data_IF_475943310662
#
_entry.id   IF_475943310662
#
_cell.length_a   1.000
_cell.length_b   1.000
_cell.length_c   1.000
_cell.angle_alpha   90.00
_cell.angle_beta   90.00
_cell.angle_gamma   90.00
#
_symmetry.space_group_name_H-M   'P 1'
#
loop_
_entity.id
_entity.type
_entity.pdbx_description
1 polymer ?
#
# COMPACT_ATOMS: atom_id res chain seq x y z
N UNK A 1 -1.83 13.14 27.15
CA UNK A 1 -2.49 12.73 26.26
C UNK A 1 -3.25 13.44 25.05
N UNK A 2 -3.08 13.40 24.13
CA UNK A 2 -3.94 14.05 23.34
C UNK A 2 -4.54 12.91 23.16
N UNK A 3 -5.96 13.37 22.90
CA UNK A 3 -6.77 12.42 22.54
C UNK A 3 -7.23 12.79 21.36
N UNK A 4 -6.47 11.73 20.40
CA UNK A 4 -7.03 11.90 18.85
C UNK A 4 -8.26 11.59 18.87
N UNK A 5 -8.14 12.90 17.76
CA UNK A 5 -10.16 12.83 17.37
C UNK A 5 -10.16 11.85 16.21
N UNK A 6 -11.09 11.22 16.83
CA UNK A 6 -11.56 9.84 16.20
C UNK A 6 -12.05 10.35 14.69
N UNK A 7 -11.37 9.56 13.82
CA UNK A 7 -11.97 10.81 12.31
C UNK A 7 -12.97 9.28 11.19
N UNK A 8 -13.98 9.52 10.51
CA UNK A 8 -14.66 8.81 10.30
C UNK A 8 -13.68 8.38 8.42
N UNK A 9 -12.76 7.05 8.24
CA UNK A 9 -12.10 6.68 7.37
C UNK A 9 -13.29 5.63 6.43
N UNK A 10 -13.33 5.71 5.29
CA UNK A 10 -13.53 4.93 4.33
C UNK A 10 -12.80 3.15 4.61
N UNK A 11 -13.86 2.27 5.04
CA UNK A 11 -12.91 0.98 5.19
C UNK A 11 -13.78 -0.26 4.42
N UNK A 12 -12.88 -1.24 3.77
CA UNK A 12 -14.05 -2.34 2.90
C UNK A 12 -14.70 -3.14 3.79
N UNK A 13 -15.61 -4.30 2.73
CA UNK A 13 -16.84 -4.66 3.94
C UNK A 13 -15.82 -6.18 4.76
N UNK A 14 -14.74 -6.43 4.23
CA UNK A 14 -13.94 -7.42 5.02
C UNK A 14 -12.83 -6.67 5.66
N UNK A 15 -12.86 -5.28 5.88
CA UNK A 15 -11.98 -4.57 7.20
C UNK A 15 -12.45 -5.11 8.50
N UNK A 16 -11.11 -5.38 9.38
CA UNK A 16 -11.09 -5.43 10.60
C UNK A 16 -11.61 -4.40 11.39
N UNK A 17 -11.20 -3.02 10.56
CA UNK A 17 -12.03 -2.08 11.24
C UNK A 17 -13.25 -1.67 10.95
N UNK A 18 -14.03 -2.29 10.38
CA UNK A 18 -14.90 -1.43 10.02
C UNK A 18 -16.06 -1.32 10.89
N UNK A 19 -16.58 -2.18 11.87
CA UNK A 19 -17.29 -2.18 13.07
C UNK A 19 -16.73 -0.60 13.63
N UNK A 20 -15.69 -0.42 13.80
CA UNK A 20 -15.26 1.07 14.49
C UNK A 20 -15.43 2.01 13.57
N UNK A 21 -15.21 1.68 12.64
CA UNK A 21 -15.69 2.85 11.56
C UNK A 21 -17.15 3.12 11.13
N UNK A 22 -18.09 1.80 11.42
CA UNK A 22 -19.49 2.14 11.41
C UNK A 22 -19.63 2.89 12.59
N UNK A 23 -19.32 2.49 13.65
CA UNK A 23 -20.21 3.22 15.09
C UNK A 23 -19.06 4.81 15.33
N UNK A 24 -18.34 4.93 14.22
CA UNK A 24 -17.79 6.58 14.30
C UNK A 24 -18.79 7.10 13.37
N UNK A 25 -19.24 6.55 12.35
CA UNK A 25 -20.41 6.66 11.24
C UNK A 25 -21.25 7.01 11.78
N UNK A 26 -21.92 6.23 12.69
CA UNK A 26 -23.40 6.29 13.14
C UNK A 26 -23.46 7.73 13.87
N UNK A 27 -22.09 7.65 15.31
CA UNK A 27 -22.06 8.64 15.88
C UNK A 27 -22.23 10.30 15.47
N UNK A 28 -21.81 10.34 14.29
CA UNK A 28 -21.38 11.15 13.17
C UNK A 28 -22.50 11.68 12.60
N UNK A 29 -23.58 10.93 11.85
CA UNK A 29 -24.46 10.72 11.77
C UNK A 29 -26.24 11.63 12.41
N UNK A 30 -26.18 10.86 13.64
CA UNK A 30 -26.57 11.23 14.79
C UNK A 30 -26.49 12.43 15.14
N UNK A 31 -25.31 12.85 15.28
CA UNK A 31 -25.11 14.29 15.93
C UNK A 31 -25.00 15.74 14.86
N UNK A 32 -25.08 15.05 13.65
CA UNK A 32 -25.02 15.72 12.04
C UNK A 32 -25.86 17.06 12.44
N UNK A 33 -25.31 18.45 12.50
CA UNK A 33 -26.21 19.67 12.19
C UNK A 33 -25.36 20.26 10.94
N UNK A 34 -26.39 20.39 9.97
CA UNK A 34 -26.04 21.11 9.15
C UNK A 34 -25.63 22.83 9.01
N UNK A 35 -24.42 23.15 9.16
CA UNK A 35 -23.51 24.42 9.29
C UNK A 35 -23.36 24.58 7.67
N UNK A 36 -23.03 25.85 7.78
CA UNK A 36 -22.38 26.60 6.36
C UNK A 36 -20.74 26.48 6.19
N UNK A 37 -20.14 25.84 7.28
CA UNK A 37 -18.73 26.19 7.25
C UNK A 37 -18.25 24.87 8.01
N UNK A 38 -17.62 24.02 7.32
CA UNK A 38 -16.82 22.87 7.21
C UNK A 38 -15.59 22.67 6.59
N UNK A 39 -14.61 21.93 7.35
CA UNK A 39 -13.19 21.81 6.71
C UNK A 39 -13.17 21.11 5.78
N UNK A 40 -12.09 21.07 4.93
CA UNK A 40 -12.35 20.06 3.54
C UNK A 40 -12.24 18.35 4.41
N UNK A 41 -11.58 17.92 5.66
CA UNK A 41 -11.33 17.04 6.51
C UNK A 41 -12.80 16.41 6.59
N UNK A 42 -13.48 17.76 7.48
CA UNK A 42 -14.68 17.03 7.78
C UNK A 42 -15.76 16.50 6.47
N UNK A 43 -15.35 17.65 5.84
CA UNK A 43 -16.44 17.02 4.26
C UNK A 43 -16.00 15.79 3.77
N UNK A 44 -14.95 15.38 3.88
CA UNK A 44 -14.41 13.98 3.59
C UNK A 44 -15.14 12.81 4.28
N UNK A 45 -15.20 13.25 5.89
CA UNK A 45 -16.09 12.25 6.71
C UNK A 45 -17.02 12.26 6.81
N UNK A 46 -17.79 13.46 6.21
CA UNK A 46 -19.03 13.36 5.63
C UNK A 46 -19.21 12.17 4.44
N UNK A 47 -18.28 12.25 3.41
CA UNK A 47 -18.22 11.65 2.29
C UNK A 47 -18.34 10.21 2.51
N UNK A 48 -17.41 9.99 3.88
CA UNK A 48 -17.17 8.43 4.02
C UNK A 48 -18.49 8.15 4.92
N UNK A 49 -19.14 8.60 5.93
CA UNK A 49 -20.03 7.87 6.61
C UNK A 49 -21.18 8.02 5.65
N UNK A 50 -21.80 8.68 4.52
CA UNK A 50 -22.31 8.23 3.77
C UNK A 50 -22.33 6.86 2.88
N UNK A 51 -20.76 6.82 2.53
CA UNK A 51 -20.39 5.81 1.60
C UNK A 51 -20.65 4.31 2.22
N UNK A 52 -19.93 4.47 3.57
CA UNK A 52 -20.12 3.13 4.66
C UNK A 52 -21.48 2.45 4.27
N UNK A 53 -22.48 3.48 5.02
CA UNK A 53 -23.50 3.18 5.32
C UNK A 53 -24.45 2.76 3.54
N UNK A 54 -23.83 3.49 2.62
CA UNK A 54 -24.61 3.23 0.91
C UNK A 54 -24.28 2.02 0.28
N UNK A 55 -22.83 1.46 0.94
CA UNK A 55 -22.33 0.31 0.91
C UNK A 55 -23.04 -0.93 1.07
N UNK A 56 -23.97 -1.01 2.22
CA UNK A 56 -24.84 -2.11 2.60
C UNK A 56 -23.73 -2.19 4.17
N UNK A 57 -22.58 -2.06 4.63
CA UNK A 57 -22.12 -2.18 5.58
C UNK A 57 -23.01 -1.77 6.94
N UNK A 58 -23.25 -2.43 7.48
CA UNK A 58 -24.25 -2.61 9.35
C UNK A 58 -23.60 -3.57 9.67
N UNK A 59 -23.88 -2.96 11.33
CA UNK A 59 -22.73 -3.62 12.59
C UNK A 59 -24.58 -4.31 13.24
N UNK A 60 -24.04 -5.45 13.57
CA UNK A 60 -24.85 -6.45 13.94
C UNK A 60 -25.63 -6.47 15.29
N UNK A 61 -25.35 -5.30 16.11
CA UNK A 61 -26.38 -5.12 17.07
C UNK A 61 -27.68 -3.69 16.18
N UNK A 62 -27.33 -3.22 14.99
CA UNK A 62 -27.87 -2.21 14.32
C UNK A 62 -29.58 -3.24 14.10
N UNK A 63 -30.91 -2.66 14.50
CA UNK A 63 -32.12 -2.89 14.16
C UNK A 63 -32.08 -2.28 12.59
N UNK A 64 -33.12 -3.10 11.98
CA UNK A 64 -33.33 -2.99 10.74
C UNK A 64 -34.13 -1.23 10.40
N UNK A 65 -34.86 -1.15 11.59
CA UNK A 65 -35.49 0.40 11.81
C UNK A 65 -34.50 1.31 11.95
N UNK A 66 -33.40 1.46 13.17
CA UNK A 66 -32.24 2.20 13.19
C UNK A 66 -31.28 2.11 11.67
N UNK A 67 -31.03 1.05 11.48
CA UNK A 67 -30.36 1.46 10.38
C UNK A 67 -31.16 2.25 8.96
N UNK A 68 -32.34 2.13 8.57
CA UNK A 68 -32.68 2.22 7.76
C UNK A 68 -33.52 4.56 8.24
N UNK A 69 -33.04 4.52 9.38
CA UNK A 69 -33.14 5.69 10.19
C UNK A 69 -31.44 6.15 9.69
N UNK A 70 -30.81 5.16 9.53
CA UNK A 70 -29.10 6.19 9.50
C UNK A 70 -29.16 6.21 7.49
N UNK A 71 -29.63 5.65 6.92
CA UNK A 71 -29.86 5.52 5.52
C UNK A 71 -29.95 6.86 5.15
N UNK A 72 -31.45 6.96 5.64
CA UNK A 72 -32.14 8.61 5.54
C UNK A 72 -31.09 9.76 5.93
N UNK A 73 -30.19 9.58 6.84
CA UNK A 73 -29.61 10.58 7.49
C UNK A 73 -28.60 10.99 6.61
N UNK A 74 -27.84 9.78 6.06
CA UNK A 74 -26.89 9.72 5.69
C UNK A 74 -27.43 9.68 4.05
N UNK A 75 -28.30 10.05 3.50
CA UNK A 75 -28.65 10.35 2.50
C UNK A 75 -28.87 12.07 2.02
N UNK A 76 -29.10 12.70 3.55
CA UNK A 76 -28.74 14.44 3.43
C UNK A 76 -27.32 15.19 3.46
N UNK A 77 -26.80 14.22 3.83
CA UNK A 77 -25.02 14.38 3.58
C UNK A 77 -24.91 14.84 1.96
N UNK A 78 -25.40 14.26 1.26
CA UNK A 78 -24.67 14.02 -0.30
C UNK A 78 -24.82 15.96 -0.72
N UNK A 79 -25.80 16.99 -0.06
CA UNK A 79 -26.08 17.85 -0.46
C UNK A 79 -24.62 18.95 0.13
N UNK A 80 -24.53 18.64 1.79
CA UNK A 80 -23.37 19.31 2.41
C UNK A 80 -22.21 18.93 1.80
N UNK A 81 -21.39 18.07 1.32
CA UNK A 81 -20.28 17.02 0.37
C UNK A 81 -20.19 17.61 -0.68
N UNK A 82 -21.58 17.83 -1.88
CA UNK A 82 -21.60 18.23 -2.91
C UNK A 82 -21.15 19.77 -2.91
N UNK A 83 -21.95 20.44 -1.95
CA UNK A 83 -21.79 21.90 -1.67
C UNK A 83 -19.73 22.40 -1.69
N UNK A 84 -19.17 21.43 -0.55
CA UNK A 84 -17.86 21.73 -0.25
C UNK A 84 -17.33 21.15 -0.98
N UNK A 85 -17.43 20.35 -1.74
CA UNK A 85 -16.63 19.89 -3.30
C UNK A 85 -16.69 21.16 -4.24
N UNK A 86 -18.22 21.71 -4.08
CA UNK A 86 -17.97 23.00 -5.28
C UNK A 86 -17.28 24.19 -5.32
N UNK A 87 -16.88 23.75 -3.76
CA UNK A 87 -16.18 25.43 -3.40
C UNK A 87 -14.24 24.90 -3.82
N UNK A 88 -14.04 23.79 -3.96
CA UNK A 88 -12.60 23.57 -4.78
C UNK A 88 -12.92 23.93 -6.19
N UNK A 89 -11.67 24.80 -6.02
CA UNK A 89 -11.31 25.23 -7.56
C UNK A 89 -9.94 25.41 -7.36
N UNK A 90 -9.67 25.58 -8.96
CA UNK A 90 -7.71 25.65 -9.23
C UNK A 90 -6.72 26.81 -8.57
N UNK A 91 -8.18 28.12 -7.81
CA UNK A 91 -7.21 28.75 -7.05
C UNK A 91 -7.18 28.17 -5.68
N UNK A 92 -7.54 27.44 -4.93
CA UNK A 92 -7.77 27.61 -4.26
C UNK A 92 -7.18 25.47 -3.66
N UNK A 93 -7.02 24.60 -4.68
CA UNK A 93 -6.92 23.41 -5.13
C UNK A 93 -5.68 23.17 -3.93
N UNK A 94 -4.30 23.74 -4.43
CA UNK A 94 -3.01 23.44 -3.79
C UNK A 94 -3.06 23.58 -1.90
N UNK A 95 -3.84 24.71 -1.63
CA UNK A 95 -3.83 24.94 -0.23
C UNK A 95 -4.97 24.18 0.40
N UNK A 96 -6.26 23.52 -0.15
CA UNK A 96 -7.05 22.58 0.38
C UNK A 96 -6.59 21.01 0.35
N UNK A 97 -5.31 20.98 -0.57
CA UNK A 97 -5.29 19.43 -0.55
C UNK A 97 -3.81 19.48 0.61
N UNK A 98 -3.57 20.47 0.93
CA UNK A 98 -2.38 20.34 2.12
C UNK A 98 -2.86 20.50 3.39
N UNK A 99 -4.59 20.98 3.39
CA UNK A 99 -5.11 20.89 4.80
C UNK A 99 -5.29 19.14 4.87
N UNK A 100 -5.21 18.31 4.13
CA UNK A 100 -6.14 17.27 4.25
C UNK A 100 -4.77 16.46 5.09
N UNK A 101 -5.47 16.10 6.17
CA UNK A 101 -4.54 14.70 6.81
C UNK A 101 -4.52 14.02 6.50
N UNK A 102 -3.56 13.08 6.57
CA UNK A 102 -2.94 11.94 6.13
C UNK A 102 -3.53 10.33 6.04
N UNK A 103 -4.41 10.29 6.70
CA UNK A 103 -5.38 9.36 7.47
C UNK A 103 -6.35 9.75 6.20
N UNK A 104 -7.12 10.94 5.53
CA UNK A 104 -8.16 10.85 4.59
C UNK A 104 -7.67 11.05 3.15
N UNK A 105 -5.80 11.15 3.40
CA UNK A 105 -5.47 11.23 1.77
C UNK A 105 -6.00 10.07 0.87
N UNK A 106 -6.68 8.82 0.96
CA UNK A 106 -6.78 8.22 -0.09
C UNK A 106 -8.38 8.53 -0.12
N UNK A 107 -9.27 8.90 0.69
CA UNK A 107 -10.64 9.13 0.92
C UNK A 107 -10.49 10.83 0.05
N UNK A 108 -10.13 11.98 0.21
CA UNK A 108 -9.62 12.91 -1.02
C UNK A 108 -10.09 12.25 -2.48
N UNK A 109 -8.64 11.51 -2.43
CA UNK A 109 -8.49 11.37 -3.75
C UNK A 109 -9.81 10.66 -4.37
N UNK A 110 -10.31 9.86 -3.91
CA UNK A 110 -11.39 9.38 -4.03
C UNK A 110 -12.47 9.86 -4.55
N UNK A 111 -12.82 11.07 -3.48
CA UNK A 111 -13.99 11.75 -2.93
C UNK A 111 -13.95 12.76 -4.73
N UNK A 112 -12.50 13.42 -5.04
CA UNK A 112 -12.58 14.31 -6.06
C UNK A 112 -12.33 13.67 -7.04
N UNK A 113 -12.25 12.19 -7.31
CA UNK A 113 -12.21 11.45 -8.62
C UNK A 113 -13.76 10.73 -9.17
N UNK A 114 -14.24 10.60 -7.85
CA UNK A 114 -16.20 10.24 -8.07
C UNK A 114 -17.01 11.41 -8.50
N UNK A 115 -16.80 12.63 -7.66
CA UNK A 115 -17.39 13.36 -8.16
C UNK A 115 -17.21 14.85 -8.93
N UNK A 116 -15.81 13.98 -9.84
CA UNK A 116 -15.15 15.22 -10.56
C UNK A 116 -14.95 16.41 -10.73
N UNK A 117 -14.36 16.63 -9.29
CA UNK A 117 -14.05 17.97 -8.74
C UNK A 117 -12.82 18.22 -9.60
N UNK A 118 -11.74 16.94 -10.17
CA UNK A 118 -10.80 17.45 -10.58
C UNK A 118 -10.57 17.86 -12.16
N UNK A 119 -12.33 17.66 -13.04
CA UNK A 119 -12.38 18.60 -14.21
C UNK A 119 -12.45 20.47 -14.28
N UNK A 120 -12.26 20.98 -12.67
CA UNK A 120 -12.12 22.21 -12.59
C UNK A 120 -10.99 22.57 -12.30
N UNK A 121 -9.71 21.61 -11.91
CA UNK A 121 -8.31 21.80 -11.72
C UNK A 121 -7.75 21.85 -13.03
N UNK A 122 -6.89 23.05 -13.02
CA UNK A 122 -5.73 23.26 -14.45
C UNK A 122 -5.03 22.27 -14.52
N UNK A 123 -4.29 22.00 -15.54
CA UNK A 123 -2.90 20.38 -15.63
C UNK A 123 -2.17 21.16 -15.26
N UNK A 124 -1.37 22.35 -14.96
CA UNK A 124 -0.56 23.34 -14.39
C UNK A 124 -0.76 23.15 -12.81
N UNK A 125 -1.69 23.51 -12.24
CA UNK A 125 -2.12 23.77 -11.01
C UNK A 125 -1.79 22.21 -10.26
N UNK A 126 -2.44 21.08 -11.16
CA UNK A 126 -1.96 19.71 -10.48
C UNK A 126 -0.44 19.22 -10.68
N UNK A 127 0.19 19.73 -11.99
CA UNK A 127 1.32 19.32 -11.90
C UNK A 127 2.58 20.11 -10.41
N UNK A 128 1.97 21.44 -10.83
CA UNK A 128 2.63 22.18 -9.17
C UNK A 128 1.92 21.20 -8.28
N UNK A 129 0.84 20.57 -7.50
CA UNK A 129 0.76 19.70 -6.46
C UNK A 129 1.55 18.40 -6.29
N UNK A 130 1.58 18.18 -7.77
CA UNK A 130 2.24 16.79 -7.54
C UNK A 130 3.75 16.84 -7.31
N UNK A 131 4.49 17.97 -8.11
CA UNK A 131 5.73 18.34 -7.80
C UNK A 131 6.30 18.36 -6.05
N UNK A 132 5.16 19.02 -5.82
CA UNK A 132 5.64 19.64 -4.26
C UNK A 132 4.88 17.99 -3.34
N UNK A 133 4.34 16.92 -4.27
CA UNK A 133 3.62 16.01 -3.27
C UNK A 133 3.93 14.84 -3.75
N UNK A 134 5.28 14.45 -4.38
CA UNK A 134 5.46 13.29 -5.27
C UNK A 134 5.48 11.47 -4.15
N UNK A 135 5.10 12.09 -3.09
CA UNK A 135 4.37 10.68 -2.26
C UNK A 135 3.63 10.20 -2.30
N UNK A 136 2.61 11.16 -2.55
CA UNK A 136 1.12 11.11 -3.42
C UNK A 136 0.67 10.21 -4.57
N UNK A 137 2.23 10.36 -5.61
CA UNK A 137 1.75 9.56 -6.85
C UNK A 137 1.17 8.18 -6.54
N UNK A 138 1.70 7.67 -6.24
CA UNK A 138 1.33 6.08 -5.58
C UNK A 138 0.59 5.70 -5.34
N UNK A 139 -0.70 6.65 -4.61
CA UNK A 139 -2.11 7.08 -4.01
C UNK A 139 -2.54 7.58 -5.68
N UNK A 140 -2.36 8.38 -6.17
CA UNK A 140 -3.27 8.55 -7.51
C UNK A 140 -3.41 7.82 -8.46
N UNK A 141 -2.26 7.11 -8.94
CA UNK A 141 -2.19 5.86 -10.04
C UNK A 141 -3.21 5.01 -9.54
N UNK A 142 -4.18 5.18 -8.43
CA UNK A 142 -5.34 3.90 -8.05
C UNK A 142 -5.92 4.42 -8.58
N UNK A 143 -6.07 5.89 -9.06
CA UNK A 143 -7.51 6.28 -9.56
C UNK A 143 -7.27 6.82 -11.36
N UNK A 144 -8.19 5.69 -11.45
CA UNK A 144 -8.37 5.39 -13.21
C UNK A 144 -8.04 6.55 -13.96
N UNK A 145 -9.90 7.27 -13.59
CA UNK A 145 -10.38 8.79 -13.87
C UNK A 145 -9.60 9.43 -13.86
N UNK A 146 -8.97 10.06 -12.82
CA UNK A 146 -8.04 10.67 -12.50
C UNK A 146 -6.46 10.83 -13.28
N UNK A 147 -5.92 9.73 -13.72
CA UNK A 147 -4.82 9.28 -14.49
C UNK A 147 -4.77 9.88 -15.73
N UNK A 148 -6.11 8.85 -16.90
CA UNK A 148 -6.41 9.41 -17.57
C UNK A 148 -6.70 10.85 -17.58
N UNK A 149 -7.24 11.67 -17.13
CA UNK A 149 -7.84 13.10 -17.28
C UNK A 149 -6.73 14.00 -17.31
N UNK A 150 -5.39 13.11 -16.47
CA UNK A 150 -3.86 14.02 -16.24
C UNK A 150 -3.07 13.64 -16.85
N UNK A 151 -3.06 12.53 -17.91
CA UNK A 151 -2.42 11.46 -18.67
C UNK A 151 -1.01 11.95 -19.16
N UNK A 152 -0.73 12.53 -19.78
CA UNK A 152 0.23 13.16 -20.41
C UNK A 152 0.98 14.21 -19.19
N UNK A 153 0.72 14.89 -18.10
CA UNK A 153 0.98 15.72 -17.08
C UNK A 153 1.62 14.86 -16.28
N UNK A 154 0.91 13.43 -15.64
CA UNK A 154 1.61 12.46 -15.04
C UNK A 154 2.67 11.76 -15.36
N UNK A 155 2.61 11.38 -16.87
CA UNK A 155 3.59 10.59 -17.72
C UNK A 155 5.10 11.59 -17.42
N UNK A 156 4.74 12.58 -17.93
CA UNK A 156 5.98 13.93 -17.63
C UNK A 156 6.47 13.92 -16.00
N UNK A 157 5.65 13.57 -15.08
CA UNK A 157 6.50 13.66 -13.74
C UNK A 157 7.02 12.27 -13.43
N UNK A 158 6.36 11.25 -13.83
CA UNK A 158 6.88 9.92 -13.85
C UNK A 158 8.14 9.46 -14.68
N UNK A 159 8.37 9.87 -15.55
CA UNK A 159 9.00 9.52 -16.17
C UNK A 159 10.65 9.44 -16.04
N UNK A 160 10.60 10.85 -15.86
CA UNK A 160 12.24 11.22 -14.77
C UNK A 160 12.63 10.84 -13.46
N UNK A 161 11.27 10.46 -12.86
CA UNK A 161 11.39 9.97 -11.40
C UNK A 161 11.91 8.50 -10.97
N UNK A 162 13.02 8.63 -10.17
CA UNK A 162 13.57 7.58 -9.48
C UNK A 162 12.05 6.59 -9.25
N UNK A 163 11.68 7.02 -8.45
CA UNK A 163 10.52 5.50 -7.55
C UNK A 163 9.83 5.21 -9.07
N UNK A 164 9.77 5.47 -10.45
CA UNK A 164 9.01 5.01 -11.31
C UNK A 164 9.15 3.30 -11.60
N UNK A 165 10.77 3.43 -11.64
CA UNK A 165 10.62 2.04 -12.46
C UNK A 165 10.30 0.96 -11.42
N UNK A 166 10.34 0.82 -9.64
CA UNK A 166 9.83 0.26 -8.84
C UNK A 166 7.94 0.21 -9.03
N UNK A 167 7.45 1.32 -9.28
CA UNK A 167 6.19 1.23 -9.56
C UNK A 167 6.20 0.20 -10.70
N UNK A 168 6.67 0.75 -11.75
CA UNK A 168 6.59 -0.52 -13.06
C UNK A 168 6.86 -2.15 -12.46
N UNK A 169 8.16 -2.24 -12.03
CA UNK A 169 7.77 -3.52 -11.29
C UNK A 169 6.81 -4.48 -10.81
N UNK A 170 6.59 -3.28 -9.25
CA UNK A 170 5.52 -3.52 -8.31
C UNK A 170 3.91 -4.03 -9.26
N UNK A 171 3.62 -3.36 -10.01
CA UNK A 171 2.43 -3.48 -10.87
C UNK A 171 2.55 -4.47 -12.35
N UNK A 172 3.90 -4.85 -12.71
CA UNK A 172 3.99 -5.30 -13.95
C UNK A 172 4.35 -7.16 -13.33
N UNK A 173 5.73 -7.09 -12.72
CA UNK A 173 6.34 -8.25 -12.40
C UNK A 173 6.30 -9.27 -11.42
N UNK A 174 5.78 -8.54 -10.04
CA UNK A 174 6.01 -9.07 -8.88
C UNK A 174 4.95 -9.23 -8.36
N UNK A 175 3.75 -7.88 -7.81
CA UNK A 175 2.69 -8.42 -7.54
C UNK A 175 1.32 -8.28 -8.42
N UNK A 176 1.77 -7.86 -9.59
CA UNK A 176 0.60 -8.00 -10.62
C UNK A 176 -0.38 -7.26 -9.80
N UNK A 177 -0.03 -6.25 -9.94
CA UNK A 177 -1.02 -4.77 -8.60
C UNK A 177 -2.18 -4.68 -9.37
N UNK A 178 -3.25 -5.29 -9.90
CA UNK A 178 -4.62 -4.58 -10.13
C UNK A 178 -4.99 -3.27 -10.56
N UNK A 179 -4.81 -2.55 -9.00
CA UNK A 179 -5.59 -1.16 -8.83
C UNK A 179 -4.63 -0.07 -9.70
N UNK A 180 -3.30 -0.28 -10.23
CA UNK A 180 -2.52 1.10 -10.12
C UNK A 180 -3.18 1.41 -11.61
N UNK A 181 -2.82 2.22 -12.12
CA UNK A 181 -3.54 2.81 -13.25
C UNK A 181 -1.79 3.31 -14.03
N UNK A 182 -1.33 3.02 -15.18
CA UNK A 182 0.16 3.73 -15.44
C UNK A 182 -0.65 4.75 -16.77
N UNK A 183 -0.06 5.94 -16.98
CA UNK A 183 -0.28 6.62 -17.90
C UNK A 183 -0.11 5.83 -19.01
N UNK A 184 -1.40 6.09 -20.39
CA UNK A 184 -1.15 5.43 -22.06
C UNK A 184 -0.27 6.60 -22.57
N UNK A 185 0.11 7.75 -22.30
CA UNK A 185 0.93 8.28 -22.82
C UNK A 185 2.83 7.67 -22.57
N UNK A 186 2.95 6.61 -21.59
CA UNK A 186 4.13 5.92 -21.87
C UNK A 186 4.19 5.07 -23.04
N UNK A 187 5.33 5.87 -23.95
CA UNK A 187 5.99 4.96 -25.00
C UNK A 187 7.10 4.00 -24.92
N UNK A 188 7.00 3.10 -25.58
CA UNK A 188 7.63 2.12 -25.55
C UNK A 188 9.55 2.47 -25.28
N UNK A 189 9.79 3.66 -26.00
CA UNK A 189 10.97 4.59 -25.38
C UNK A 189 10.83 4.40 -24.13
N UNK A 190 9.83 5.52 -23.68
CA UNK A 190 9.72 5.64 -22.40
C UNK A 190 10.00 4.95 -21.39
N UNK A 191 9.64 3.04 -21.51
CA UNK A 191 9.84 2.30 -20.35
C UNK A 191 10.79 1.62 -21.00
N UNK A 192 11.46 1.79 -22.16
CA UNK A 192 13.00 1.32 -22.26
C UNK A 192 14.12 2.10 -21.54
N UNK A 193 13.83 3.23 -21.56
CA UNK A 193 14.52 4.68 -20.80
C UNK A 193 14.34 4.31 -19.01
N UNK A 194 13.26 4.34 -18.86
CA UNK A 194 12.98 3.99 -17.44
C UNK A 194 13.73 2.85 -16.79
N UNK A 195 13.39 1.76 -17.11
CA UNK A 195 14.30 0.31 -17.05
C UNK A 195 16.01 0.86 -16.96
N UNK A 196 16.73 1.26 -18.80
CA UNK A 196 17.92 1.26 -18.56
C UNK A 196 18.53 2.29 -17.68
N UNK A 197 17.99 3.69 -17.09
CA UNK A 197 18.37 4.26 -16.27
C UNK A 197 18.37 3.45 -14.56
N UNK A 198 17.07 2.76 -14.55
CA UNK A 198 17.44 2.04 -13.11
C UNK A 198 18.41 0.80 -13.10
N UNK A 199 18.84 0.42 -14.13
CA UNK A 199 19.85 -0.57 -14.35
C UNK A 199 20.94 0.07 -14.04
N UNK A 200 21.58 1.02 -14.38
CA UNK A 200 22.20 1.88 -14.21
C UNK A 200 22.58 2.58 -13.36
N UNK A 201 21.86 2.59 -12.74
CA UNK A 201 21.70 3.57 -11.10
C UNK A 201 23.11 2.96 -10.02
N UNK A 202 23.49 3.99 -9.49
CA UNK A 202 24.85 3.58 -8.18
C UNK A 202 24.31 1.93 -7.63
N UNK A 203 22.99 2.21 -7.06
CA UNK A 203 22.72 0.94 -6.14
C UNK A 203 21.16 0.41 -6.28
N UNK A 204 21.26 -0.16 -7.89
CA UNK A 204 19.66 -1.15 -8.04
C UNK A 204 19.63 -2.11 -6.91
N UNK A 205 18.56 -2.61 -6.68
CA UNK A 205 17.70 -3.28 -6.15
C UNK A 205 18.18 -4.74 -6.46
N UNK A 206 18.73 -5.38 -6.30
CA UNK A 206 18.78 -6.88 -7.01
C UNK A 206 17.63 -7.61 -7.18
N UNK A 207 16.68 -7.69 -6.03
CA UNK A 207 15.45 -8.61 -6.43
C UNK A 207 14.45 -7.94 -7.98
N UNK A 208 14.94 -6.24 -7.53
CA UNK A 208 14.36 -5.67 -9.29
C UNK A 208 15.41 -5.81 -10.21
N UNK A 209 16.39 -6.22 -10.14
CA UNK A 209 17.43 -6.69 -11.14
C UNK A 209 17.01 -7.96 -11.90
N UNK A 210 16.82 -8.90 -10.45
CA UNK A 210 15.95 -10.02 -10.83
C UNK A 210 14.67 -10.42 -11.63
N UNK A 211 13.74 -9.27 -10.96
CA UNK A 211 12.76 -9.25 -11.88
C UNK A 211 12.99 -8.53 -12.93
N UNK A 212 13.45 -7.86 -13.57
CA UNK A 212 13.66 -7.33 -15.11
C UNK A 212 14.26 -8.52 -15.98
N UNK A 213 15.13 -9.08 -15.30
CA UNK A 213 16.29 -9.87 -16.29
C UNK A 213 15.25 -11.58 -16.34
N UNK A 214 14.15 -11.78 -15.72
CA UNK A 214 13.25 -12.89 -15.98
C UNK A 214 11.81 -12.54 -16.43
N UNK A 215 11.72 -10.74 -16.56
CA UNK A 215 10.83 -10.78 -17.06
C UNK A 215 9.94 -11.06 -18.45
N UNK A 216 8.82 -11.70 -18.55
CA UNK A 216 8.21 -11.93 -19.72
C UNK A 216 8.03 -10.95 -20.72
N UNK A 217 7.59 -11.46 -21.97
CA UNK A 217 7.44 -9.97 -23.21
C UNK A 217 5.85 -10.15 -23.15
N UNK A 218 5.79 -8.69 -22.21
CA UNK A 218 4.57 -8.60 -21.70
C UNK A 218 4.20 -7.06 -22.68
N UNK A 219 3.09 -6.73 -23.58
CA UNK A 219 2.88 -5.99 -24.80
C UNK A 219 2.22 -4.55 -23.46
N UNK A 220 2.22 -4.46 -22.15
CA UNK A 220 1.67 -3.37 -21.23
C UNK A 220 2.75 -2.83 -20.98
N UNK A 221 3.55 -3.52 -20.54
CA UNK A 221 5.03 -3.51 -20.01
C UNK A 221 6.29 -3.82 -20.93
N UNK A 222 6.45 -3.05 -21.96
CA UNK A 222 7.53 -3.84 -23.07
C UNK A 222 8.99 -4.39 -22.65
N UNK A 223 9.69 -4.95 -22.02
CA UNK A 223 11.06 -4.80 -21.62
C UNK A 223 11.49 -5.54 -22.88
N UNK A 224 12.90 -5.28 -23.59
CA UNK A 224 13.63 -5.57 -24.70
C UNK A 224 14.09 -6.24 -23.87
N UNK A 225 15.19 -7.61 -25.32
CA UNK A 225 15.91 -8.23 -24.78
C UNK A 225 17.64 -8.06 -24.36
N UNK A 226 17.57 -6.66 -24.95
CA UNK A 226 19.16 -5.69 -24.24
C UNK A 226 18.38 -5.59 -22.98
N UNK A 227 17.51 -4.78 -22.50
CA UNK A 227 17.40 -4.83 -20.85
C UNK A 227 17.59 -5.72 -20.30
N UNK A 228 16.68 -7.03 -20.48
CA UNK A 228 17.63 -8.29 -19.67
C UNK A 228 18.43 -8.75 -19.40
N UNK A 229 19.52 -8.56 -21.20
CA UNK A 229 20.57 -8.73 -20.47
C UNK A 229 21.18 -8.38 -19.79
N UNK A 230 21.49 -6.73 -19.88
CA UNK A 230 21.96 -5.16 -19.05
C UNK A 230 21.53 -5.94 -17.78
N UNK A 231 20.39 -6.07 -17.64
CA UNK A 231 20.28 -6.31 -16.20
C UNK A 231 20.85 -7.96 -15.20
N UNK A 232 20.84 -8.74 -15.78
CA UNK A 232 21.82 -10.02 -15.84
C UNK A 232 23.03 -9.73 -15.55
N UNK A 233 23.60 -9.17 -16.30
CA UNK A 233 24.89 -8.57 -16.11
C UNK A 233 25.26 -7.25 -14.79
N UNK A 234 24.69 -6.99 -15.04
CA UNK A 234 24.68 -5.15 -13.90
C UNK A 234 24.37 -6.72 -12.58
N UNK A 235 23.69 -7.87 -12.41
CA UNK A 235 23.03 -8.33 -11.37
C UNK A 235 24.40 -9.12 -10.96
N UNK A 236 24.72 -9.98 -11.83
CA UNK A 236 26.09 -10.85 -11.78
C UNK A 236 27.22 -9.67 -11.29
N UNK A 237 27.59 -8.46 -11.71
CA UNK A 237 28.80 -7.58 -11.40
C UNK A 237 27.98 -7.18 -9.92
N UNK A 238 27.60 -7.28 -9.72
CA UNK A 238 26.60 -6.73 -8.12
C UNK A 238 27.02 -7.56 -7.03
N UNK A 239 26.50 -8.83 -7.53
CA UNK A 239 26.93 -10.14 -6.81
C UNK A 239 28.31 -10.33 -6.54
N UNK A 240 29.05 -10.60 -7.91
CA UNK A 240 30.26 -10.98 -7.30
C UNK A 240 31.28 -9.35 -6.83
N UNK A 241 30.72 -8.45 -6.74
CA UNK A 241 31.42 -7.26 -5.91
C UNK A 241 31.41 -7.38 -4.42
N UNK A 242 29.89 -7.91 -4.25
CA UNK A 242 29.16 -7.81 -2.66
C UNK A 242 29.78 -9.39 -2.61
N UNK A 243 29.81 -10.02 -2.80
CA UNK A 243 29.63 -11.61 -2.73
C UNK A 243 31.10 -11.96 -3.04
N UNK A 244 32.38 -12.00 -2.91
CA UNK A 244 33.24 -12.81 -2.83
C UNK A 244 33.02 -14.10 -2.21
N UNK A 245 33.56 -15.30 -2.61
CA UNK A 245 33.18 -16.52 -2.31
C UNK A 245 33.79 -16.67 -1.02
N UNK A 246 34.96 -15.70 -0.96
CA UNK A 246 35.79 -15.76 0.34
C UNK A 246 35.97 -14.79 1.37
N UNK A 247 34.67 -14.24 1.42
CA UNK A 247 33.84 -13.69 2.57
C UNK A 247 31.98 -13.68 2.69
N UNK A 248 31.73 -14.25 1.78
CA UNK A 248 30.28 -15.00 1.80
C UNK A 248 30.12 -15.50 3.21
N UNK A 249 29.54 -14.76 4.09
CA UNK A 249 29.28 -16.16 5.62
C UNK A 249 28.26 -16.52 5.09
N UNK A 250 28.61 -18.04 4.52
CA UNK A 250 27.42 -19.00 4.46
C UNK A 250 26.92 -19.09 5.92
N UNK A 251 25.24 -19.07 5.99
CA UNK A 251 25.07 -19.01 7.01
C UNK A 251 23.86 -20.35 6.77
N UNK A 252 23.99 -21.42 7.61
CA UNK A 252 23.33 -22.88 7.48
C UNK A 252 22.92 -23.07 8.54
N UNK A 253 21.57 -23.64 8.43
CA UNK A 253 20.75 -23.98 9.71
C UNK A 253 20.48 -25.41 10.02
N UNK A 254 21.02 -26.15 11.07
CA UNK A 254 20.67 -27.40 10.91
C UNK A 254 19.75 -27.74 12.33
N UNK A 255 18.73 -28.16 11.88
CA UNK A 255 17.34 -28.52 13.13
C UNK A 255 17.34 -29.78 13.31
N UNK A 256 17.86 -30.21 14.47
CA UNK A 256 17.76 -31.92 14.62
C UNK A 256 16.84 -31.95 16.59
N UNK A 257 15.83 -32.90 15.88
CA UNK A 257 15.39 -33.42 16.95
C UNK A 257 15.75 -34.52 17.50
N UNK A 258 15.91 -34.64 19.06
CA UNK A 258 16.54 -35.57 19.55
C UNK A 258 16.23 -35.86 21.32
N UNK A 259 16.84 -36.72 21.63
CA UNK A 259 16.64 -37.00 22.88
C UNK A 259 17.62 -36.39 23.84
N UNK A 260 17.58 -35.23 24.92
CA UNK A 260 18.42 -34.15 25.77
C UNK A 260 17.69 -33.95 26.91
N UNK A 261 18.83 -33.14 27.84
CA UNK A 261 18.02 -32.99 28.73
C UNK A 261 17.25 -31.33 29.05
N UNK A 262 17.98 -30.47 28.15
CA UNK A 262 17.52 -29.25 27.61
C UNK A 262 16.47 -29.46 26.66
N UNK A 263 15.11 -28.70 27.02
CA UNK A 263 13.88 -28.63 25.51
C UNK A 263 14.56 -27.78 24.56
N UNK A 264 15.69 -27.37 24.70
CA UNK A 264 15.98 -26.50 23.56
C UNK A 264 17.59 -26.46 23.68
N UNK A 265 18.42 -26.59 22.79
CA UNK A 265 19.92 -25.73 22.64
C UNK A 265 20.53 -25.67 21.62
N UNK A 266 21.30 -24.27 21.69
CA UNK A 266 21.57 -23.85 20.57
C UNK A 266 22.74 -23.45 20.09
N UNK A 267 23.67 -23.84 18.99
CA UNK A 267 25.26 -23.79 18.94
C UNK A 267 25.36 -23.37 17.66
N UNK A 268 25.91 -21.85 17.45
CA UNK A 268 26.03 -20.98 16.23
C UNK A 268 28.07 -21.25 16.13
N UNK A 269 28.71 -21.28 14.97
CA UNK A 269 30.10 -21.53 14.87
C UNK A 269 30.08 -21.63 13.26
N UNK A 270 30.74 -20.06 13.47
CA UNK A 270 31.39 -20.12 11.43
C UNK A 270 30.51 -20.24 10.55
N UNK A 271 28.88 -19.46 11.08
CA UNK A 271 27.85 -19.21 10.28
C UNK A 271 26.89 -20.40 10.43
N UNK A 272 27.19 -21.92 11.08
CA UNK A 272 26.01 -22.76 11.25
C UNK A 272 25.40 -22.81 12.79
N UNK A 273 24.68 -22.48 12.55
CA UNK A 273 23.61 -22.53 13.91
C UNK A 273 23.03 -24.21 13.59
N UNK A 274 23.54 -24.65 14.75
CA UNK A 274 22.70 -25.82 15.20
C UNK A 274 21.65 -25.82 15.82
N UNK A 275 20.38 -26.32 16.03
CA UNK A 275 19.44 -25.99 16.67
C UNK A 275 18.98 -27.67 17.08
N UNK A 276 19.26 -27.42 18.15
CA UNK A 276 18.30 -29.38 18.88
C UNK A 276 17.35 -29.07 19.99
N UNK A 277 16.18 -29.55 19.61
CA UNK A 277 14.89 -29.45 20.31
C UNK A 277 15.00 -30.60 21.10
N UNK A 278 14.23 -31.46 22.58
CA UNK A 278 13.81 -32.43 22.93
C UNK A 278 12.90 -33.04 22.38
N UNK A 279 12.80 -34.12 21.35
CA UNK A 279 11.91 -35.31 20.96
C UNK A 279 11.11 -35.73 22.10
N UNK A 280 11.07 -36.18 23.38
CA UNK A 280 10.95 -36.42 24.35
C UNK A 280 9.71 -35.54 25.13
N UNK A 281 9.79 -34.22 24.84
CA UNK A 281 8.95 -32.87 24.98
C UNK A 281 8.05 -32.93 24.10
N UNK A 282 8.27 -32.70 22.90
CA UNK A 282 7.55 -32.56 22.24
C UNK A 282 6.22 -33.98 21.61
N UNK A 283 6.92 -34.86 22.35
CA UNK A 283 6.05 -36.10 21.97
C UNK A 283 5.15 -36.39 23.59
N UNK A 284 5.27 -35.53 24.39
CA UNK A 284 4.67 -35.73 25.57
C UNK A 284 3.59 -34.69 25.29
N UNK A 285 3.25 -33.79 24.73
CA UNK A 285 1.83 -33.34 24.04
C UNK A 285 1.28 -33.35 22.72
N UNK A 286 0.55 -34.05 22.67
CA UNK A 286 0.13 -34.21 20.80
C UNK A 286 -1.10 -33.79 21.07
N UNK A 287 -1.88 -33.26 21.54
CA UNK A 287 -3.31 -32.23 21.74
C UNK A 287 -2.99 -31.08 20.85
N UNK A 288 -4.13 -31.20 19.70
CA UNK A 288 -4.43 -29.49 18.33
C UNK A 288 -4.25 -28.25 19.34
N UNK A 289 -4.00 -27.87 20.24
CA UNK A 289 -4.08 -26.93 20.85
C UNK A 289 -2.30 -26.48 21.11
N UNK A 290 -2.04 -27.89 21.81
CA UNK A 290 -0.59 -27.91 22.14
C UNK A 290 0.53 -28.39 21.52
N UNK A 291 -0.04 -28.92 20.38
CA UNK A 291 0.83 -29.01 18.94
C UNK A 291 0.84 -27.58 17.87
N UNK A 292 0.02 -26.99 18.22
CA UNK A 292 -0.06 -25.51 17.63
C UNK A 292 1.14 -24.31 18.69
N UNK A 293 0.91 -24.39 19.88
CA UNK A 293 2.11 -24.05 20.95
C UNK A 293 3.36 -24.52 20.77
N UNK A 294 3.84 -25.71 20.30
CA UNK A 294 4.49 -26.15 20.54
C UNK A 294 5.24 -25.82 18.88
N UNK A 295 4.40 -25.96 18.15
CA UNK A 295 5.22 -25.03 16.47
C UNK A 295 5.64 -23.76 16.88
N UNK A 296 4.51 -22.71 17.67
CA UNK A 296 5.00 -21.92 17.63
C UNK A 296 6.22 -21.12 18.51
N UNK A 297 6.47 -22.51 19.63
CA UNK A 297 7.64 -22.38 20.55
C UNK A 297 9.15 -22.58 19.65
N UNK A 298 8.66 -23.78 19.22
CA UNK A 298 10.22 -24.00 17.80
C UNK A 298 10.35 -22.59 16.79
N UNK A 299 9.44 -21.84 16.35
CA UNK A 299 9.16 -21.13 15.45
C UNK A 299 10.35 -19.79 16.39
N UNK A 300 9.41 -19.58 17.59
CA UNK A 300 10.55 -18.31 18.12
C UNK A 300 11.88 -18.56 18.37
N UNK A 301 12.15 -19.44 19.17
CA UNK A 301 13.88 -20.30 19.03
C UNK A 301 14.38 -19.70 17.88
N UNK A 302 13.81 -19.91 16.59
CA UNK A 302 14.42 -19.77 15.05
C UNK A 302 14.56 -18.90 14.74
N UNK A 303 13.67 -17.74 15.10
CA UNK A 303 13.93 -16.55 15.33
C UNK A 303 15.02 -15.80 16.07
N UNK A 304 15.28 -16.11 17.48
CA UNK A 304 16.04 -15.73 18.37
C UNK A 304 17.29 -15.39 17.95
N UNK A 305 17.69 -17.23 17.22
CA UNK A 305 19.55 -17.14 16.87
C UNK A 305 19.72 -16.37 15.30
N UNK A 306 18.44 -15.05 14.94
CA UNK A 306 19.40 -14.40 14.46
C UNK A 306 19.66 -12.57 14.65
N UNK A 307 20.28 -12.55 15.86
CA UNK A 307 20.27 -11.65 16.89
C UNK A 307 21.62 -12.16 17.42
#
# INVERSE_FOLDING_TARGET
>A
MVTKKSLVRYVGPNDLMLDEELTLAEKLLLNFKKDNDFSINEIIELYNANRLIKDGNRLNNWSDEHYDKLKKLSSGLRSTVGNGCRLINNENFISISNEVINQLSNDFFDMITKLKVYERISAETFVKYLNNNKNKLYTILKYKKLVNYYDKEIANILIPWEGTCGILISKYLINNNQELCIPKSFSIEEFNKIFDNYIQSDSPNLNYLQAIMNAPNLKECPISDNLRYKAKVRYTELINRNFNEKEAIKSEYIVQFREQENLFDSNINGGIANLSFDINWLERYLDYPTILNNLYYVLTCLTISQD
#
